data_IF_467001771744
#
_entry.id   IF_467001771744
#
_cell.length_a   1.000
_cell.length_b   1.000
_cell.length_c   1.000
_cell.angle_alpha   90.00
_cell.angle_beta   90.00
_cell.angle_gamma   90.00
#
_symmetry.space_group_name_H-M   'P 1'
#
loop_
_entity.id
_entity.type
_entity.pdbx_description
1 polymer ?
#
# COMPACT_ATOMS: atom_id res chain seq x y z
N UNK A 1 8.93 27.97 -6.79
CA UNK A 1 9.58 26.88 -5.93
C UNK A 1 11.28 26.48 -6.23
N UNK A 2 11.33 25.85 -5.40
CA UNK A 2 13.04 26.01 -5.47
C UNK A 2 13.69 23.76 -5.74
N UNK A 3 14.06 23.45 -6.75
CA UNK A 3 14.63 22.05 -6.47
C UNK A 3 15.64 22.06 -5.42
N UNK A 4 15.07 21.17 -4.71
CA UNK A 4 16.53 21.11 -3.33
C UNK A 4 17.30 19.98 -3.44
N UNK A 5 16.73 18.88 -4.51
CA UNK A 5 17.44 17.85 -4.51
C UNK A 5 17.14 17.29 -6.12
N UNK A 6 17.84 16.89 -6.81
CA UNK A 6 18.05 16.44 -8.49
C UNK A 6 17.12 14.74 -8.42
N UNK A 7 17.87 14.03 -7.51
CA UNK A 7 17.63 12.87 -7.42
C UNK A 7 17.42 11.92 -6.08
N UNK A 8 15.79 12.16 -5.55
CA UNK A 8 16.17 11.62 -3.95
C UNK A 8 16.13 9.94 -4.02
N UNK A 9 16.33 9.14 -5.57
CA UNK A 9 16.53 8.03 -5.22
C UNK A 9 17.84 7.91 -5.26
N UNK A 10 18.61 8.35 -5.17
CA UNK A 10 20.35 8.52 -5.29
C UNK A 10 20.63 7.61 -6.42
N UNK A 11 20.41 7.34 -7.50
CA UNK A 11 20.51 6.62 -9.12
C UNK A 11 19.57 5.31 -8.74
N UNK A 12 18.75 4.80 -7.58
CA UNK A 12 18.74 3.81 -7.35
C UNK A 12 17.44 3.45 -8.70
N UNK A 13 16.46 4.15 -8.94
CA UNK A 13 15.41 4.11 -10.24
C UNK A 13 16.71 4.54 -11.54
N UNK A 14 15.81 4.23 -12.31
CA UNK A 14 16.37 4.40 -14.07
C UNK A 14 16.16 5.80 -14.35
N UNK A 15 15.23 6.63 -14.21
CA UNK A 15 14.62 7.65 -14.07
C UNK A 15 15.22 8.48 -12.72
N UNK A 16 15.21 9.67 -12.48
CA UNK A 16 15.58 10.66 -11.10
C UNK A 16 14.09 10.84 -10.85
N UNK A 17 14.21 11.23 -9.17
CA UNK A 17 12.53 11.10 -8.63
C UNK A 17 13.21 12.97 -8.25
N UNK A 18 13.06 14.04 -8.47
CA UNK A 18 13.68 15.30 -8.13
C UNK A 18 12.50 16.06 -7.12
N UNK A 19 13.13 16.23 -6.18
CA UNK A 19 12.31 17.00 -4.64
C UNK A 19 12.51 18.78 -5.01
N UNK A 20 10.64 19.59 -4.94
CA UNK A 20 10.87 21.03 -4.72
C UNK A 20 10.58 21.13 -3.82
N UNK A 21 10.37 22.58 -3.42
CA UNK A 21 10.08 23.25 -1.89
C UNK A 21 10.18 24.66 -2.17
N UNK A 22 9.20 25.62 -1.50
CA UNK A 22 9.16 26.55 -1.07
C UNK A 22 10.78 26.65 -0.17
N UNK A 23 11.42 28.18 -0.45
CA UNK A 23 12.76 28.36 0.80
C UNK A 23 12.20 28.53 2.07
N UNK A 24 11.03 28.27 2.49
CA UNK A 24 10.10 28.32 4.04
C UNK A 24 9.66 26.51 4.58
N UNK A 25 10.12 25.51 3.76
CA UNK A 25 9.43 24.32 3.55
C UNK A 25 10.67 23.61 4.63
N UNK A 26 10.13 22.73 5.67
CA UNK A 26 10.89 21.78 6.43
C UNK A 26 11.33 21.19 5.66
N UNK A 27 12.73 20.44 5.76
CA UNK A 27 13.46 19.31 5.07
C UNK A 27 12.49 18.27 5.30
N UNK A 28 12.62 17.38 4.11
CA UNK A 28 12.29 16.10 3.94
C UNK A 28 12.68 15.38 5.60
N UNK A 29 11.79 14.79 5.68
CA UNK A 29 12.13 13.20 6.86
C UNK A 29 12.93 12.60 6.25
N UNK A 30 14.15 12.08 7.53
CA UNK A 30 15.05 11.26 6.90
C UNK A 30 14.51 9.94 6.60
N UNK A 31 15.00 9.18 5.85
CA UNK A 31 14.50 7.81 5.31
C UNK A 31 15.44 7.39 4.63
N UNK A 32 15.64 6.27 4.35
CA UNK A 32 16.82 5.49 2.74
C UNK A 32 15.80 5.01 1.78
N UNK A 33 15.87 5.43 0.64
CA UNK A 33 15.36 5.21 -0.26
C UNK A 33 16.00 3.60 -0.99
N UNK A 34 14.67 2.93 -1.44
CA UNK A 34 14.67 1.56 -1.44
C UNK A 34 13.93 1.32 -2.74
N UNK A 35 14.12 0.24 -3.60
CA UNK A 35 13.11 0.05 -5.01
C UNK A 35 12.66 -0.69 -4.94
N UNK A 36 12.44 -1.74 -3.61
CA UNK A 36 11.78 -3.38 -3.08
C UNK A 36 11.67 -3.46 -1.93
N UNK A 37 10.43 -4.36 -1.58
CA UNK A 37 10.08 -4.76 -0.48
C UNK A 37 11.07 -5.25 0.30
N UNK A 38 11.43 -4.48 1.84
CA UNK A 38 12.65 -5.47 1.89
C UNK A 38 12.12 -6.31 3.36
N UNK A 39 12.11 -7.81 2.48
CA UNK A 39 11.55 -8.87 3.72
C UNK A 39 13.05 -9.68 4.21
N UNK A 40 12.56 -9.76 5.58
CA UNK A 40 13.99 -10.79 6.46
C UNK A 40 13.90 -11.70 6.14
N UNK A 41 15.14 -12.64 5.86
CA UNK A 41 15.35 -13.58 5.40
C UNK A 41 14.69 -14.91 6.40
N UNK A 42 14.48 -14.93 7.58
CA UNK A 42 13.54 -15.62 8.18
C UNK A 42 11.69 -15.96 7.74
N UNK A 43 11.72 -14.35 7.27
CA UNK A 43 10.17 -14.61 6.62
C UNK A 43 9.93 -15.23 5.64
N UNK A 44 11.47 -15.62 4.63
CA UNK A 44 10.82 -16.42 3.16
C UNK A 44 11.17 -17.46 3.66
N UNK A 45 10.47 -18.45 4.56
CA UNK A 45 10.20 -19.65 4.66
C UNK A 45 10.09 -20.38 3.16
N UNK A 46 10.57 -21.61 2.73
CA UNK A 46 10.32 -22.16 1.40
C UNK A 46 9.34 -22.88 1.10
N UNK A 47 8.64 -22.96 1.98
CA UNK A 47 7.29 -23.79 2.04
C UNK A 47 5.97 -22.01 1.84
N UNK A 48 6.38 -21.15 1.73
CA UNK A 48 5.58 -19.74 1.21
C UNK A 48 6.11 -19.75 -0.38
N UNK A 49 6.76 -20.28 -0.71
CA UNK A 49 7.57 -20.20 -2.10
C UNK A 49 5.99 -21.09 -3.45
N UNK A 50 5.79 -20.34 -3.93
CA UNK A 50 4.91 -20.81 -4.98
C UNK A 50 5.83 -21.67 -5.93
N UNK A 51 5.24 -22.59 -6.96
CA UNK A 51 5.61 -23.83 -8.26
C UNK A 51 5.77 -22.30 -9.21
N UNK A 52 7.05 -22.62 -9.99
CA UNK A 52 6.73 -21.75 -11.29
C UNK A 52 6.11 -22.36 -12.06
N UNK A 53 5.77 -21.72 -13.66
CA UNK A 53 5.03 -22.32 -14.62
C UNK A 53 6.41 -22.91 -15.57
N UNK A 54 5.79 -23.92 -16.02
CA UNK A 54 7.22 -24.49 -17.56
C UNK A 54 6.54 -24.36 -18.77
N UNK A 55 6.30 -23.11 -18.83
CA UNK A 55 5.77 -22.45 -20.05
C UNK A 55 6.84 -22.09 -21.20
N UNK A 56 6.83 -22.31 -23.02
CA UNK A 56 7.55 -21.80 -23.59
C UNK A 56 6.64 -20.62 -24.32
N UNK A 57 5.64 -20.29 -24.14
CA UNK A 57 4.59 -19.85 -25.16
C UNK A 57 4.30 -18.13 -23.97
N UNK A 58 3.59 -17.83 -24.69
CA UNK A 58 3.20 -16.39 -23.89
C UNK A 58 2.01 -16.57 -22.40
N UNK A 59 2.37 -16.76 -20.95
CA UNK A 59 1.70 -17.31 -19.75
C UNK A 59 0.63 -15.89 -19.57
N UNK A 60 0.69 -15.23 -20.11
CA UNK A 60 -0.72 -14.31 -20.17
C UNK A 60 -1.96 -14.91 -20.75
N UNK A 61 -1.48 -15.42 -22.26
CA UNK A 61 -2.45 -15.80 -23.22
C UNK A 61 -2.69 -17.45 -23.00
N UNK A 62 -1.87 -18.17 -22.29
CA UNK A 62 -1.81 -19.49 -22.24
C UNK A 62 -2.35 -20.17 -21.30
N UNK A 63 -3.99 -20.89 -21.22
CA UNK A 63 -4.75 -21.23 -20.35
C UNK A 63 -4.50 -22.04 -19.75
N UNK A 64 -3.20 -22.94 -20.05
CA UNK A 64 -2.53 -23.89 -18.73
C UNK A 64 -1.63 -23.62 -18.34
N UNK A 65 -1.26 -22.08 -18.02
CA UNK A 65 0.08 -21.64 -17.28
C UNK A 65 -0.30 -21.71 -15.69
N UNK A 66 0.02 -22.57 -14.90
CA UNK A 66 -0.36 -22.24 -13.53
C UNK A 66 -0.61 -21.02 -12.76
N UNK A 67 0.82 -19.47 -13.13
CA UNK A 67 1.12 -18.67 -12.95
C UNK A 67 -0.66 -17.76 -13.48
N UNK A 68 -0.68 -17.78 -14.35
CA UNK A 68 -2.39 -17.39 -14.81
C UNK A 68 -3.43 -17.61 -13.84
N UNK A 69 -3.26 -16.77 -12.66
CA UNK A 69 -4.94 -16.71 -11.72
C UNK A 69 -4.75 -15.29 -12.47
N UNK A 70 -6.13 -15.50 -12.50
CA UNK A 70 -7.12 -14.66 -13.16
C UNK A 70 -7.90 -13.86 -11.98
N UNK A 71 -7.48 -12.85 -11.59
CA UNK A 71 -8.11 -12.29 -10.12
C UNK A 71 -9.49 -12.20 -10.02
N UNK A 72 -10.12 -12.59 -9.17
CA UNK A 72 -11.37 -12.65 -9.01
C UNK A 72 -12.87 -11.52 -10.09
N UNK A 73 -11.77 -11.09 -9.91
CA UNK A 73 -12.70 -9.32 -11.14
C UNK A 73 -11.80 -9.52 -12.61
N UNK A 74 -11.33 -10.52 -12.64
CA UNK A 74 -10.67 -11.10 -14.41
C UNK A 74 -9.82 -9.70 -14.83
N UNK A 75 -8.79 -9.23 -13.84
CA UNK A 75 -8.63 -8.16 -14.10
C UNK A 75 -6.99 -8.44 -14.63
N UNK A 76 -6.59 -8.55 -16.08
CA UNK A 76 -5.27 -9.11 -16.49
C UNK A 76 -4.28 -7.91 -16.52
N UNK A 77 -3.20 -7.90 -16.40
CA UNK A 77 -1.78 -7.09 -16.72
C UNK A 77 -1.52 -7.23 -17.53
N UNK A 78 -1.01 -6.61 -18.27
CA UNK A 78 -0.02 -6.41 -20.00
C UNK A 78 0.70 -5.38 -20.02
N UNK A 79 1.97 -5.59 -21.12
CA UNK A 79 2.75 -4.03 -21.04
C UNK A 79 1.85 -2.62 -21.11
N UNK A 80 0.42 -2.96 -21.36
CA UNK A 80 -0.05 -1.63 -21.53
C UNK A 80 -0.94 -1.11 -20.22
N UNK A 81 -0.56 -1.80 -19.19
CA UNK A 81 -0.92 -1.80 -17.93
C UNK A 81 -2.55 -2.89 -17.72
N UNK A 82 -3.08 -2.59 -16.57
CA UNK A 82 -4.40 -3.64 -16.66
C UNK A 82 -5.59 -3.25 -17.47
N UNK A 83 -6.44 -4.47 -17.52
CA UNK A 83 -7.75 -4.29 -18.72
C UNK A 83 -8.83 -3.48 -17.73
N UNK A 84 -9.11 -3.53 -16.46
CA UNK A 84 -9.92 -3.07 -15.85
C UNK A 84 -9.52 -2.35 -14.48
N UNK A 85 -9.92 -1.08 -14.28
CA UNK A 85 -9.42 -0.49 -12.68
C UNK A 85 -10.28 -1.24 -11.57
N UNK A 86 -9.16 -1.26 -10.48
CA UNK A 86 -10.32 -1.95 -9.13
C UNK A 86 -10.98 -1.20 -8.58
N UNK A 87 -12.47 -1.68 -8.67
CA UNK A 87 -13.44 -1.25 -7.65
C UNK A 87 -13.27 -1.08 -6.51
N UNK A 88 -12.20 -2.35 -5.96
CA UNK A 88 -12.28 -2.67 -4.33
C UNK A 88 -11.01 -1.74 -4.23
N UNK A 89 -11.13 -0.44 -3.33
CA UNK A 89 -10.35 -0.15 -2.39
C UNK A 89 -9.91 -0.84 -1.36
N UNK A 90 -10.07 -1.41 -0.86
CA UNK A 90 -9.92 -2.17 0.24
C UNK A 90 -8.77 -3.26 0.34
N UNK A 91 -8.50 -3.61 -1.26
CA UNK A 91 -7.32 -4.31 -1.21
C UNK A 91 -7.63 -6.16 -0.93
N UNK A 92 -9.46 -6.28 -0.50
CA UNK A 92 -9.30 -7.71 0.35
C UNK A 92 -9.63 -8.72 -0.45
N UNK A 93 -10.14 -8.54 -1.95
CA UNK A 93 -10.70 -9.77 -2.70
C UNK A 93 -9.58 -9.50 -3.78
N UNK A 94 -8.95 -8.56 -4.58
CA UNK A 94 -8.62 -8.69 -5.65
C UNK A 94 -6.84 -8.47 -6.01
N UNK A 95 -6.35 -9.75 -6.25
CA UNK A 95 -4.79 -10.04 -6.41
C UNK A 95 -4.17 -10.59 -7.93
N UNK A 96 -3.63 -10.12 -8.29
CA UNK A 96 -2.95 -10.89 -9.52
C UNK A 96 -1.91 -11.61 -9.19
N UNK A 97 -1.75 -12.31 -10.64
CA UNK A 97 -0.63 -13.55 -10.37
C UNK A 97 0.22 -13.52 -11.32
N UNK A 98 1.38 -12.98 -11.03
CA UNK A 98 2.58 -12.90 -12.40
C UNK A 98 3.83 -14.24 -11.61
N UNK A 99 4.06 -14.46 -13.56
CA UNK A 99 5.27 -15.28 -13.07
C UNK A 99 6.48 -14.47 -13.08
N UNK A 100 7.10 -15.19 -12.23
CA UNK A 100 8.51 -15.11 -11.20
C UNK A 100 9.21 -15.89 -11.39
N UNK A 101 10.67 -15.98 -11.07
CA UNK A 101 12.01 -16.01 -11.00
C UNK A 101 12.06 -17.65 -11.37
N UNK A 102 11.39 -18.27 -10.43
CA UNK A 102 11.21 -20.01 -11.22
C UNK A 102 10.58 -19.92 -12.14
N UNK A 103 9.95 -19.70 -13.09
CA UNK A 103 9.23 -20.07 -13.82
C UNK A 103 10.47 -20.40 -15.17
N UNK A 104 9.78 -21.32 -15.95
CA UNK A 104 10.78 -21.29 -17.22
C UNK A 104 10.39 -20.57 -18.57
N UNK A 105 9.38 -19.81 -18.34
CA UNK A 105 9.20 -19.06 -19.60
C UNK A 105 10.08 -17.50 -19.37
N UNK A 106 9.75 -16.96 -20.78
CA UNK A 106 10.75 -15.62 -20.62
C UNK A 106 10.88 -14.50 -19.92
N UNK A 107 12.27 -14.06 -19.73
CA UNK A 107 12.29 -13.22 -18.41
C UNK A 107 11.32 -11.86 -19.29
N UNK A 108 11.15 -11.72 -20.57
CA UNK A 108 10.31 -10.47 -21.41
C UNK A 108 8.64 -11.36 -21.25
N UNK A 109 8.35 -12.11 -20.40
CA UNK A 109 7.07 -12.69 -20.30
C UNK A 109 6.13 -11.69 -19.94
N UNK A 110 4.86 -11.55 -20.51
CA UNK A 110 4.02 -10.58 -20.54
C UNK A 110 3.01 -10.99 -19.05
N UNK A 111 3.02 -11.94 -18.41
CA UNK A 111 2.57 -11.84 -16.93
C UNK A 111 3.61 -11.40 -16.25
N UNK A 112 4.74 -10.22 -16.44
CA UNK A 112 6.00 -9.91 -15.27
C UNK A 112 5.58 -8.68 -15.11
N UNK A 113 4.39 -7.94 -15.32
CA UNK A 113 4.44 -6.66 -16.03
C UNK A 113 4.87 -5.30 -14.51
N UNK A 114 4.46 -5.67 -13.83
CA UNK A 114 4.85 -5.07 -12.45
C UNK A 114 6.18 -5.48 -11.89
N UNK A 115 6.80 -6.41 -12.17
CA UNK A 115 8.60 -6.47 -12.03
C UNK A 115 9.39 -5.19 -13.15
N UNK A 116 8.78 -4.75 -13.75
CA UNK A 116 9.52 -3.79 -14.40
C UNK A 116 10.03 -2.83 -13.90
N UNK A 117 11.00 -1.59 -14.29
CA UNK A 117 11.39 -0.70 -13.73
C UNK A 117 11.01 0.48 -13.63
N UNK A 118 10.72 1.48 -13.14
CA UNK A 118 10.08 2.81 -12.79
C UNK A 118 10.15 3.10 -14.50
N UNK A 119 9.20 3.42 -15.23
CA UNK A 119 9.57 4.18 -16.28
C UNK A 119 8.73 6.07 -16.57
N UNK A 120 7.98 6.16 -15.94
CA UNK A 120 7.56 7.03 -15.83
C UNK A 120 8.17 8.27 -14.92
N UNK A 121 8.19 9.92 -15.32
CA UNK A 121 8.49 10.68 -14.75
C UNK A 121 8.14 11.47 -13.15
N UNK A 122 8.68 11.19 -12.35
CA UNK A 122 7.67 11.70 -11.11
C UNK A 122 8.80 13.24 -10.64
N UNK A 123 7.90 13.91 -9.71
CA UNK A 123 8.58 14.66 -8.97
C UNK A 123 7.80 15.28 -7.74
N UNK A 124 8.85 14.75 -6.24
CA UNK A 124 8.24 15.06 -5.00
C UNK A 124 7.74 16.75 -4.95
N UNK A 125 6.71 17.07 -4.24
CA UNK A 125 6.15 18.58 -4.06
C UNK A 125 6.18 19.52 -2.53
N UNK A 126 6.70 19.93 -2.08
CA UNK A 126 5.33 20.17 -0.66
C UNK A 126 4.03 20.76 -1.06
N UNK A 127 3.34 20.42 -0.51
CA UNK A 127 1.62 20.22 -0.65
C UNK A 127 1.23 21.33 0.66
N UNK A 128 1.84 21.93 1.52
CA UNK A 128 1.53 22.82 2.47
C UNK A 128 1.23 21.81 3.91
N UNK A 129 -0.35 22.36 4.10
CA UNK A 129 -0.76 21.10 5.14
C UNK A 129 -0.49 19.75 5.20
N UNK A 130 -0.78 19.40 3.93
CA UNK A 130 -0.55 17.66 3.64
C UNK A 130 0.41 17.28 3.48
N UNK A 131 1.52 18.30 3.66
CA UNK A 131 3.27 17.64 3.92
C UNK A 131 3.29 17.61 2.52
N UNK A 132 4.40 16.39 1.86
CA UNK A 132 4.88 16.11 1.01
C UNK A 132 4.11 15.18 0.18
N UNK A 133 4.04 16.12 -1.50
CA UNK A 133 3.17 14.94 -1.88
C UNK A 133 3.95 14.51 -3.96
N UNK A 134 3.55 13.58 -4.38
CA UNK A 134 3.82 12.80 -5.37
C UNK A 134 3.39 13.57 -6.62
N UNK A 135 4.06 14.28 -8.03
CA UNK A 135 3.54 14.54 -9.38
C UNK A 135 3.99 13.63 -10.72
N UNK A 136 3.25 13.49 -11.33
CA UNK A 136 3.18 13.46 -12.64
C UNK A 136 4.06 14.18 -13.57
N UNK A 137 5.28 14.21 -14.12
CA UNK A 137 6.49 15.28 -15.02
C UNK A 137 6.36 15.03 -16.37
N UNK A 138 5.21 14.10 -16.83
CA UNK A 138 4.58 13.75 -17.78
C UNK A 138 3.59 13.13 -17.94
N UNK A 139 2.80 13.12 -19.24
CA UNK A 139 1.60 12.04 -19.55
C UNK A 139 1.32 10.71 -19.04
N UNK A 140 0.77 10.38 -18.09
CA UNK A 140 0.66 8.91 -18.10
C UNK A 140 -1.25 8.71 -18.35
N UNK A 141 -1.13 7.45 -19.14
CA UNK A 141 -2.04 7.25 -19.77
C UNK A 141 -2.76 6.04 -18.63
N UNK A 142 -4.18 6.15 -18.79
CA UNK A 142 -5.08 5.60 -17.84
C UNK A 142 -4.67 4.26 -18.30
N UNK A 143 -4.91 3.26 -16.42
CA UNK A 143 -4.29 2.20 -16.48
C UNK A 143 -3.46 1.27 -16.88
N UNK A 144 -2.04 2.26 -16.70
CA UNK A 144 -0.98 1.91 -16.73
C UNK A 144 -0.55 1.46 -15.41
N UNK A 145 0.70 0.55 -15.35
CA UNK A 145 1.48 0.78 -13.88
C UNK A 145 2.76 1.69 -13.84
N UNK A 146 2.19 1.99 -12.56
CA UNK A 146 3.34 3.50 -12.39
C UNK A 146 4.76 2.58 -11.40
N UNK A 147 4.17 2.15 -10.73
CA UNK A 147 5.33 1.61 -9.18
C UNK A 147 4.89 0.65 -8.45
N UNK A 148 5.76 0.20 -7.40
CA UNK A 148 4.86 -0.49 -6.59
C UNK A 148 5.38 0.22 -4.99
N UNK A 149 4.56 -0.27 -3.56
CA UNK A 149 4.69 0.84 -2.53
C UNK A 149 5.96 -0.35 -1.88
N UNK A 150 7.29 0.38 -1.01
CA UNK A 150 8.21 -0.20 -1.54
C UNK A 150 8.47 0.22 0.09
N UNK A 151 9.17 -0.59 1.03
CA UNK A 151 9.28 -0.69 2.44
C UNK A 151 10.07 -1.92 3.08
N UNK A 152 9.84 -1.78 4.74
CA UNK A 152 9.84 -2.91 5.24
C UNK A 152 8.86 -3.94 5.83
N UNK A 153 8.99 -5.00 5.03
CA UNK A 153 7.94 -6.05 5.43
C UNK A 153 8.05 -6.25 7.00
N UNK A 154 6.78 -6.23 7.91
CA UNK A 154 6.60 -6.27 8.96
C UNK A 154 5.42 -7.40 9.12
N UNK A 155 5.41 -8.89 9.88
CA UNK A 155 4.88 -9.54 9.90
C UNK A 155 3.50 -8.75 11.31
N UNK A 156 2.18 -9.27 11.01
CA UNK A 156 1.28 -8.82 12.94
C UNK A 156 2.00 -9.01 13.66
N UNK A 157 3.05 -10.10 14.22
CA UNK A 157 3.15 -10.34 14.96
C UNK A 157 4.49 -9.53 15.90
N UNK A 158 5.08 -8.78 15.05
CA UNK A 158 6.23 -7.91 14.97
C UNK A 158 5.83 -6.27 14.77
N UNK A 159 4.62 -5.85 14.64
CA UNK A 159 4.08 -4.25 14.77
C UNK A 159 3.58 -4.17 15.98
N UNK A 160 3.94 -3.07 16.70
CA UNK A 160 3.45 -2.68 17.57
C UNK A 160 2.29 -1.55 17.52
N UNK A 161 1.42 -1.32 18.64
CA UNK A 161 0.05 -0.72 17.84
C UNK A 161 0.77 1.09 18.39
N UNK A 162 1.92 1.08 18.55
CA UNK A 162 2.58 2.77 18.66
C UNK A 162 3.52 2.74 17.76
N UNK A 163 4.38 1.65 16.78
CA UNK A 163 4.82 1.79 15.97
C UNK A 163 4.04 1.67 14.32
N UNK A 164 2.38 2.11 14.20
CA UNK A 164 1.61 2.26 13.09
C UNK A 164 1.68 3.97 12.67
N UNK A 165 2.25 4.21 12.01
CA UNK A 165 2.07 5.49 11.68
C UNK A 165 1.65 5.42 9.95
N UNK A 166 2.20 7.20 9.31
CA UNK A 166 1.56 7.68 8.31
C UNK A 166 1.78 6.74 7.39
N UNK A 167 2.68 5.57 7.44
CA UNK A 167 3.77 4.78 6.17
C UNK A 167 3.28 3.35 5.80
N UNK A 168 2.68 3.37 6.71
CA UNK A 168 2.21 1.69 6.70
C UNK A 168 1.27 1.44 5.83
N UNK A 169 1.21 0.37 5.39
CA UNK A 169 -0.01 0.17 4.12
C UNK A 169 0.10 -1.65 4.98
N UNK A 170 -1.19 -1.85 5.12
CA UNK A 170 -1.89 -3.32 5.25
C UNK A 170 -1.99 -3.92 4.24
N UNK A 171 -1.69 -5.65 4.27
CA UNK A 171 -2.09 -6.26 3.81
C UNK A 171 -2.75 -7.61 4.25
N UNK A 172 -3.99 -7.64 4.04
CA UNK A 172 -4.47 -8.46 3.70
C UNK A 172 -4.81 -10.01 2.85
N UNK A 173 -4.82 -11.23 3.90
CA UNK A 173 -5.06 -12.74 3.03
C UNK A 173 -6.32 -12.66 2.99
N UNK A 174 -7.11 -12.97 1.40
CA UNK A 174 -8.32 -13.14 1.50
C UNK A 174 -9.44 -14.26 1.97
N UNK A 175 -7.98 -15.58 1.70
CA UNK A 175 -8.70 -16.70 3.02
C UNK A 175 -8.46 -16.99 4.27
N UNK A 176 -7.71 -15.85 4.81
CA UNK A 176 -7.52 -16.02 5.96
C UNK A 176 -7.77 -14.56 6.74
N UNK A 177 -9.15 -13.96 7.01
CA UNK A 177 -8.73 -12.77 7.33
C UNK A 177 -8.30 -12.28 8.02
N UNK A 178 -8.25 -12.89 9.64
CA UNK A 178 -7.22 -12.73 10.41
C UNK A 178 -5.45 -12.73 10.59
N UNK A 179 -5.28 -13.26 8.77
CA UNK A 179 -3.38 -13.09 8.58
C UNK A 179 -3.53 -12.15 7.86
N UNK A 180 -2.79 -10.81 8.27
CA UNK A 180 -2.37 -9.85 7.69
C UNK A 180 -0.97 -9.99 8.02
N UNK A 181 -0.29 -8.68 7.19
CA UNK A 181 1.22 -8.19 7.14
C UNK A 181 1.14 -6.83 6.70
N UNK A 182 2.32 -6.18 7.00
CA UNK A 182 2.23 -4.48 6.80
C UNK A 182 3.43 -4.73 5.35
N UNK A 183 4.01 -3.33 5.17
CA UNK A 183 5.18 -2.69 4.26
C UNK A 183 4.77 -1.63 5.24
N UNK A 184 6.00 -1.30 6.14
CA UNK A 184 6.25 -0.06 6.54
C UNK A 184 6.99 0.76 6.09
N UNK A 185 6.82 2.14 5.25
CA UNK A 185 7.87 3.10 4.22
C UNK A 185 7.86 4.10 5.64
N UNK A 186 8.37 3.78 6.72
CA UNK A 186 8.52 5.09 7.53
C UNK A 186 10.29 5.36 7.33
N UNK A 187 10.86 4.36 7.02
CA UNK A 187 12.63 4.25 7.79
C UNK A 187 13.19 3.71 6.48
N UNK A 188 12.72 3.09 5.15
CA UNK A 188 13.38 2.99 4.25
C UNK A 188 11.58 2.54 3.20
N UNK A 189 11.84 3.46 2.00
CA UNK A 189 10.89 3.09 0.98
C UNK A 189 11.00 3.68 -0.32
N UNK A 190 10.15 3.73 -1.05
CA UNK A 190 10.51 4.72 -2.59
C UNK A 190 9.14 5.69 -2.23
N UNK A 191 9.30 6.27 -3.89
CA UNK A 191 8.29 7.44 -4.10
C UNK A 191 7.25 7.46 -3.74
N UNK A 192 6.90 6.09 -3.78
CA UNK A 192 5.29 5.58 -3.43
C UNK A 192 5.25 6.59 -1.67
N UNK A 193 5.80 6.14 -1.27
CA UNK A 193 5.61 7.11 0.63
C UNK A 193 5.19 8.15 0.65
N UNK A 194 5.35 9.12 -0.68
CA UNK A 194 5.18 10.14 -1.03
C UNK A 194 3.25 10.52 -1.63
N UNK A 195 2.77 9.47 -1.97
CA UNK A 195 1.35 9.13 -2.40
C UNK A 195 0.51 9.50 -1.50
N UNK A 196 -0.18 11.25 -1.91
CA UNK A 196 -1.06 11.37 -0.74
C UNK A 196 -2.54 10.53 -1.14
N UNK A 197 -3.31 11.00 -0.02
CA UNK A 197 -4.87 10.56 -0.20
C UNK A 197 -5.90 11.78 -1.01
N UNK A 198 -6.64 11.10 -1.95
CA UNK A 198 -7.98 11.51 -2.47
C UNK A 198 -9.48 10.66 -2.11
N UNK A 199 -10.33 11.15 -1.96
CA UNK A 199 -11.62 10.91 -2.11
C UNK A 199 -12.22 10.36 -3.46
N UNK A 200 -11.59 11.67 -4.13
CA UNK A 200 -11.83 11.32 -5.91
C UNK A 200 -10.09 10.80 -6.47
N UNK A 201 -9.42 9.07 -6.25
CA UNK A 201 -8.17 9.63 -6.49
C UNK A 201 -8.10 8.82 -8.09
N UNK A 202 -6.65 9.68 -9.30
CA UNK A 202 -6.59 8.95 -10.32
C UNK A 202 -5.38 8.36 -9.93
N UNK A 203 -5.26 7.36 -9.26
CA UNK A 203 -4.79 5.92 -9.04
C UNK A 203 -5.54 4.97 -8.35
N UNK A 204 -5.37 3.82 -8.22
CA UNK A 204 -5.39 2.82 -7.48
C UNK A 204 -3.98 1.82 -7.07
N UNK A 205 -4.16 1.14 -5.91
CA UNK A 205 -3.70 -0.02 -5.21
C UNK A 205 -4.36 -1.45 -5.86
N UNK A 206 -3.69 -2.11 -6.25
CA UNK A 206 -4.03 -3.63 -6.29
C UNK A 206 -2.31 -4.56 -5.45
N UNK A 207 -3.39 -6.11 -5.23
CA UNK A 207 -1.99 -6.46 -4.49
C UNK A 207 -1.74 -7.85 -5.94
N UNK A 208 -0.29 -7.57 -6.46
CA UNK A 208 0.30 -8.68 -7.02
C UNK A 208 0.97 -9.50 -6.30
N UNK A 209 1.21 -10.81 -6.33
CA UNK A 209 1.91 -11.55 -6.04
C UNK A 209 2.97 -12.26 -7.07
N UNK A 210 3.76 -12.57 -6.46
CA UNK A 210 5.18 -12.92 -7.19
C UNK A 210 6.11 -13.81 -6.52
N UNK A 211 6.11 -15.10 -6.85
CA UNK A 211 6.94 -16.07 -6.12
C UNK A 211 6.44 -16.68 -4.41
N UNK A 212 6.07 -16.04 -4.17
CA UNK A 212 5.17 -16.46 -2.74
C UNK A 212 3.77 -16.75 -3.21
N UNK A 213 3.39 -18.01 -2.68
CA UNK A 213 2.06 -18.53 -2.14
C UNK A 213 1.16 -17.76 -1.45
N UNK A 214 2.15 -17.13 -0.36
CA UNK A 214 1.49 -16.62 0.85
C UNK A 214 1.10 -15.07 0.59
N UNK A 215 -0.41 -14.92 0.46
CA UNK A 215 -0.96 -13.72 -0.25
C UNK A 215 -0.14 -12.57 0.68
N UNK A 216 0.46 -12.58 1.90
CA UNK A 216 0.82 -11.41 2.80
C UNK A 216 1.90 -11.20 2.03
N UNK A 217 2.43 -11.51 1.40
CA UNK A 217 3.64 -11.27 0.99
C UNK A 217 3.47 -10.65 -0.53
N UNK A 218 2.57 -10.20 -1.35
CA UNK A 218 1.83 -9.43 -2.19
C UNK A 218 2.90 -8.09 -2.19
N UNK A 219 3.01 -8.21 -3.24
CA UNK A 219 3.69 -6.17 -3.69
C UNK A 219 2.01 -5.56 -3.51
N UNK A 220 2.47 -4.22 -3.28
CA UNK A 220 1.08 -3.05 -3.50
C UNK A 220 1.53 -2.96 -5.13
N UNK A 221 0.76 -2.69 -6.17
CA UNK A 221 1.18 -2.00 -7.37
C UNK A 221 0.29 -1.04 -7.20
N UNK A 222 0.69 0.36 -8.17
CA UNK A 222 -0.51 1.34 -7.84
C UNK A 222 -0.71 1.63 -9.85
N UNK A 223 -1.49 1.74 -9.82
CA UNK A 223 -2.08 1.48 -11.22
C UNK A 223 -2.85 3.08 -11.58
N UNK A 224 -2.91 3.94 -12.96
CA UNK A 224 -3.68 4.87 -13.08
C UNK A 224 -5.18 4.56 -13.70
N UNK A 225 -6.16 4.88 -12.96
CA UNK A 225 -7.52 4.96 -13.56
C UNK A 225 -8.29 5.78 -14.12
N UNK A 226 -7.01 7.31 -14.79
CA UNK A 226 -7.55 7.63 -15.42
C UNK A 226 -5.71 8.20 -16.00
N UNK A 227 -6.43 9.17 -17.57
CA UNK A 227 -5.38 10.16 -18.16
C UNK A 227 -4.87 11.09 -16.53
N UNK A 228 -3.50 10.77 -16.31
CA UNK A 228 -2.83 11.82 -15.54
C UNK A 228 -2.28 12.93 -16.34
N UNK A 229 -2.14 14.07 -16.19
CA UNK A 229 -1.67 15.42 -17.20
C UNK A 229 -0.79 15.58 -16.21
N UNK A 230 0.16 16.18 -16.72
CA UNK A 230 1.46 16.72 -16.25
C UNK A 230 1.18 17.60 -15.20
N UNK A 231 2.20 17.55 -14.11
CA UNK A 231 1.83 18.45 -12.89
C UNK A 231 0.80 18.16 -12.02
N UNK A 232 0.13 17.14 -12.27
CA UNK A 232 -1.26 16.03 -11.57
C UNK A 232 -0.90 15.44 -10.22
N UNK A 233 -1.16 16.01 -8.72
CA UNK A 233 -0.62 14.73 -7.62
C UNK A 233 -1.12 13.57 -8.00
N UNK A 234 -0.18 12.24 -7.91
CA UNK A 234 -0.71 11.23 -7.81
C UNK A 234 -1.09 11.07 -6.40
N UNK A 235 -2.66 10.45 -6.38
CA UNK A 235 -3.31 9.94 -5.45
C UNK A 235 -4.02 8.79 -5.20
N UNK A 236 -4.09 8.09 -4.13
CA UNK A 236 -5.16 7.00 -3.84
C UNK A 236 -6.10 7.14 -2.96
N UNK A 237 -6.93 6.35 -3.22
CA UNK A 237 -7.99 6.22 -1.75
C UNK A 237 -7.09 5.24 -0.42
N UNK A 238 -7.37 5.77 0.79
CA UNK A 238 -6.33 5.37 1.88
C UNK A 238 -7.17 4.40 2.86
N UNK A 239 -8.81 4.07 1.91
CA UNK A 239 -9.43 3.35 2.49
C UNK A 239 -9.94 3.75 4.24
N UNK A 240 -11.23 3.60 4.48
CA UNK A 240 -11.84 3.38 5.64
C UNK A 240 -11.68 3.28 7.10
N UNK A 241 -10.27 2.42 6.55
CA UNK A 241 -9.25 1.45 7.80
C UNK A 241 -8.40 2.45 8.32
N UNK A 242 -7.73 3.44 7.31
CA UNK A 242 -6.63 4.58 7.36
C UNK A 242 -7.34 5.59 8.86
N UNK A 243 -8.71 6.34 7.72
CA UNK A 243 -9.19 7.16 8.86
C UNK A 243 -9.93 6.79 9.82
N UNK A 244 -10.17 5.39 9.82
CA UNK A 244 -10.76 4.99 11.03
C UNK A 244 -9.43 4.98 12.02
N UNK A 245 -8.43 4.77 12.00
CA UNK A 245 -7.65 4.63 13.23
C UNK A 245 -6.84 6.18 13.39
N UNK A 246 -6.75 6.80 12.18
CA UNK A 246 -6.61 8.47 12.27
C UNK A 246 -7.57 8.79 13.02
N UNK A 247 -8.57 8.87 13.13
CA UNK A 247 -9.88 9.44 14.18
C UNK A 247 -10.32 10.88 14.03
N UNK A 248 -8.93 11.88 14.26
CA UNK A 248 -8.70 13.46 14.94
C UNK A 248 -8.38 13.75 13.60
N UNK A 249 -7.44 13.16 12.22
CA UNK A 249 -7.10 13.78 11.35
C UNK A 249 -8.04 14.18 10.06
N UNK A 250 -7.98 15.52 9.53
CA UNK A 250 -9.00 15.63 8.60
C UNK A 250 -8.33 15.55 7.11
N UNK A 251 -8.88 14.77 6.16
CA UNK A 251 -8.92 15.13 4.71
C UNK A 251 -8.96 16.29 4.16
N UNK A 252 -7.84 16.50 3.54
CA UNK A 252 -7.25 17.86 2.91
C UNK A 252 -7.46 17.65 0.96
N UNK A 253 -8.42 16.39 0.78
CA UNK A 253 -8.26 16.65 -0.51
C UNK A 253 -8.72 17.22 -1.65
N UNK A 254 -9.87 18.36 -0.70
CA UNK A 254 -10.22 19.26 -1.26
C UNK A 254 -11.86 18.75 -2.62
N UNK A 255 -11.61 17.49 -2.62
CA UNK A 255 -12.63 16.95 -3.93
C UNK A 255 -13.90 17.58 -3.26
N UNK A 256 -15.02 17.55 -4.27
CA UNK A 256 -16.41 18.00 -3.34
C UNK A 256 -17.21 16.69 -2.50
N UNK A 257 -16.75 15.70 -3.06
CA UNK A 257 -17.39 14.33 -2.61
C UNK A 257 -16.42 13.86 -1.83
N UNK A 258 -15.57 14.44 -0.93
CA UNK A 258 -14.40 14.22 0.19
C UNK A 258 -15.69 13.62 1.62
N UNK A 259 -14.94 11.99 1.81
CA UNK A 259 -15.70 11.58 2.68
C UNK A 259 -15.22 12.13 4.38
N UNK A 260 -13.91 12.74 4.58
CA UNK A 260 -13.26 12.76 5.57
C UNK A 260 -12.91 14.28 5.92
N UNK A 261 -13.90 15.20 5.59
CA UNK A 261 -13.34 16.63 5.09
C UNK A 261 -14.11 17.26 6.77
N UNK A 262 -13.82 18.87 6.88
CA UNK A 262 -15.01 19.26 7.98
C UNK A 262 -16.13 18.90 8.32
N UNK A 263 -16.96 18.40 7.40
CA UNK A 263 -18.53 18.12 7.55
C UNK A 263 -18.73 16.26 7.58
N UNK A 264 -17.66 15.70 7.67
CA UNK A 264 -18.02 14.44 7.99
C UNK A 264 -18.46 14.38 9.71
N UNK A 265 -19.56 14.25 10.03
CA UNK A 265 -20.37 14.17 10.90
C UNK A 265 -19.26 13.35 11.81
N UNK A 266 -19.13 13.81 13.24
CA UNK A 266 -18.20 13.16 14.08
C UNK A 266 -18.76 11.69 14.25
N UNK A 267 -18.21 10.65 13.73
CA UNK A 267 -18.39 9.30 14.23
C UNK A 267 -17.51 9.32 15.55
N UNK A 268 -18.98 8.99 16.74
CA UNK A 268 -18.45 9.23 17.92
C UNK A 268 -17.13 8.76 18.13
N UNK A 269 -16.58 9.51 19.34
CA UNK A 269 -15.25 9.42 20.30
C UNK A 269 -15.72 7.78 20.30
N UNK A 270 -15.41 6.56 19.56
CA UNK A 270 -14.83 5.59 20.23
C UNK A 270 -13.29 4.82 20.23
N UNK A 271 -12.72 4.81 21.38
CA UNK A 271 -11.38 4.24 21.53
C UNK A 271 -11.70 2.87 21.38
N UNK A 272 -10.96 3.21 20.37
CA UNK A 272 -11.05 1.52 20.29
C UNK A 272 -9.35 0.95 19.63
N UNK A 273 -8.65 -0.72 20.34
CA UNK A 273 -7.72 -0.77 20.21
C UNK A 273 -7.08 -0.88 18.14
N UNK A 274 -6.00 -0.43 18.26
CA UNK A 274 -5.76 -0.60 16.75
C UNK A 274 -5.92 -2.23 16.09
N UNK A 275 -5.69 -2.89 17.14
CA UNK A 275 -5.93 -4.29 16.91
C UNK A 275 -6.73 -5.17 16.61
N UNK A 276 -7.87 -4.32 17.35
CA UNK A 276 -9.39 -4.84 18.05
C UNK A 276 -9.82 -4.28 16.80
N UNK A 277 -9.82 -2.57 16.04
CA UNK A 277 -10.25 -2.31 14.74
C UNK A 277 -10.11 -3.22 13.67
N UNK A 278 -8.90 -4.06 13.50
CA UNK A 278 -8.32 -4.92 12.36
C UNK A 278 -9.28 -6.51 12.87
N UNK A 279 -9.57 -6.93 13.76
CA UNK A 279 -10.18 -7.92 13.78
C UNK A 279 -11.74 -8.01 14.17
N UNK A 280 -11.84 -6.76 13.70
CA UNK A 280 -13.70 -6.22 14.11
C UNK A 280 -13.97 -6.31 12.50
N UNK A 281 -12.77 -5.91 11.59
CA UNK A 281 -12.98 -5.65 10.44
C UNK A 281 -13.40 -7.17 9.78
N UNK A 282 -12.06 -7.98 10.12
CA UNK A 282 -12.45 -9.48 9.77
C UNK A 282 -13.44 -9.87 10.24
N UNK A 283 -13.94 -9.98 11.80
CA UNK A 283 -15.28 -10.38 11.88
C UNK A 283 -16.84 -9.59 10.68
N UNK A 284 -16.66 -8.09 10.35
CA UNK A 284 -17.82 -7.80 9.93
C UNK A 284 -17.65 -8.56 8.39
N UNK A 285 -16.39 -8.58 8.04
CA UNK A 285 -16.30 -9.17 6.53
C UNK A 285 -16.88 -10.63 6.67
N UNK A 286 -16.63 -11.38 7.78
CA UNK A 286 -17.26 -12.80 8.14
C UNK A 286 -18.38 -13.01 8.12
N UNK A 287 -19.29 -11.91 8.93
CA UNK A 287 -20.46 -11.66 8.88
C UNK A 287 -21.31 -11.05 8.06
N UNK A 288 -21.09 -10.53 6.69
CA UNK A 288 -21.27 -10.21 5.81
C UNK A 288 -21.00 -11.62 4.65
N UNK A 289 -20.38 -12.02 4.18
CA UNK A 289 -20.21 -13.47 3.71
C UNK A 289 -21.57 -14.65 4.29
N UNK A 290 -21.17 -14.40 5.35
CA UNK A 290 -22.59 -15.16 6.32
C UNK A 290 -23.70 -14.39 5.38
N UNK A 291 -23.72 -13.82 5.78
CA UNK A 291 -25.43 -12.92 5.03
C UNK A 291 -25.69 -12.97 3.88
N UNK A 292 -24.56 -13.10 2.83
CA UNK A 292 -25.13 -13.27 1.69
C UNK A 292 -25.31 -15.03 1.39
N UNK A 293 -24.66 -15.85 2.15
CA UNK A 293 -24.71 -17.40 2.21
C UNK A 293 -25.85 -17.88 2.60
N UNK A 294 -25.93 -17.40 3.42
CA UNK A 294 -27.55 -18.02 4.30
C UNK A 294 -28.71 -16.55 3.99
N UNK A 295 -29.64 -16.59 3.08
CA UNK A 295 -31.02 -16.06 2.97
C UNK A 295 -31.76 -16.54 4.07
N UNK A 296 -31.60 -16.76 5.25
CA UNK A 296 -32.26 -17.71 6.46
C UNK A 296 -31.67 -17.01 7.57
N UNK A 297 -31.89 -16.48 7.98
CA UNK A 297 -32.46 -15.82 9.72
C UNK A 297 -32.04 -16.83 10.77
N UNK A 298 -30.74 -17.25 11.31
CA UNK A 298 -29.98 -18.13 12.10
C UNK A 298 -29.00 -17.46 12.58
N UNK A 299 -29.79 -16.38 14.09
CA UNK A 299 -29.07 -15.94 15.24
C UNK A 299 -28.85 -17.48 15.91
N UNK A 300 -27.35 -17.88 15.38
CA UNK A 300 -26.92 -18.68 16.14
C UNK A 300 -25.06 -17.76 17.18
N UNK A 301 -26.02 -18.01 18.59
CA UNK A 301 -25.07 -17.62 19.60
C UNK A 301 -23.64 -18.29 19.59
N UNK A 302 -22.40 -17.70 18.68
CA UNK A 302 -21.54 -18.44 18.79
C UNK A 302 -20.47 -17.68 19.67
N UNK A 303 -20.73 -18.28 21.29
CA UNK A 303 -19.57 -18.14 22.46
C UNK A 303 -18.57 -18.90 22.06
N UNK A 304 -18.09 -17.75 21.31
CA UNK A 304 -16.47 -17.61 21.46
C UNK A 304 -15.70 -17.28 22.74
N UNK A 305 -14.82 -17.77 22.80
CA UNK A 305 -13.97 -17.06 23.97
C UNK A 305 -13.17 -16.90 23.51
N UNK A 306 -12.93 -15.56 23.13
CA UNK A 306 -12.20 -14.37 23.36
C UNK A 306 -11.27 -14.31 24.23
N UNK A 307 -10.37 -15.47 24.94
CA UNK A 307 -9.29 -15.41 25.63
C UNK A 307 -8.58 -13.67 25.68
N UNK A 308 -9.33 -12.48 26.96
CA UNK A 308 -8.72 -11.57 26.82
C UNK A 308 -7.60 -11.30 27.51
N UNK A 309 -6.31 -10.96 26.69
CA UNK A 309 -4.95 -10.70 27.35
C UNK A 309 -5.40 -9.63 28.68
N UNK A 310 -5.41 -10.03 29.85
CA UNK A 310 -4.85 -8.88 30.81
C UNK A 310 -3.49 -8.26 30.57
N UNK A 311 -3.45 -6.71 30.07
CA UNK A 311 -2.40 -6.09 30.41
C UNK A 311 -2.70 -4.93 31.65
N UNK A 312 -1.72 -4.72 32.69
CA UNK A 312 -2.26 -4.27 33.51
C UNK A 312 -0.98 -2.55 33.28
N UNK A 313 -1.88 -1.54 33.28
CA UNK A 313 -1.40 -0.03 32.56
C UNK A 313 -0.52 -0.01 34.24
N UNK A 314 0.74 0.39 33.52
CA UNK A 314 1.27 1.43 34.30
C UNK A 314 1.77 2.84 33.06
N UNK A 315 1.90 3.84 33.08
CA UNK A 315 1.67 4.90 32.86
C UNK A 315 2.86 5.81 33.75
N UNK A 316 4.04 6.18 33.29
CA UNK A 316 4.66 7.20 33.10
C UNK A 316 5.50 7.55 32.03
N UNK A 317 4.50 9.25 32.52
CA UNK A 317 5.06 10.10 30.94
C UNK A 317 6.55 10.76 31.05
N UNK A 318 6.82 11.01 29.92
CA UNK A 318 8.11 12.30 30.38
C UNK A 318 8.06 12.78 29.28
N UNK A 319 8.70 14.60 29.62
CA UNK A 319 8.16 15.46 28.73
C UNK A 319 9.76 15.86 28.19
N UNK A 320 9.69 16.65 26.81
CA UNK A 320 10.76 17.14 26.51
C UNK A 320 12.67 16.56 26.50
N UNK A 321 13.23 16.87 25.69
CA UNK A 321 13.40 18.07 25.10
C UNK A 321 14.49 18.21 23.62
N UNK A 322 14.45 19.01 22.45
CA UNK A 322 15.14 19.32 21.53
C UNK A 322 16.53 19.26 21.76
N UNK A 323 17.75 18.69 21.27
CA UNK A 323 19.23 19.32 21.43
C UNK A 323 19.72 19.41 19.96
N UNK A 324 19.89 20.26 19.78
CA UNK A 324 20.73 20.68 18.45
C UNK A 324 22.22 20.95 19.24
N UNK A 325 22.89 20.29 18.46
CA UNK A 325 24.28 20.33 18.69
C UNK A 325 24.87 21.26 17.57
N UNK A 326 25.12 22.26 17.50
CA UNK A 326 25.92 23.36 16.73
C UNK A 326 27.47 23.41 16.42
N UNK A 327 27.82 22.32 15.35
CA UNK A 327 29.19 22.04 15.34
C UNK A 327 30.01 23.23 14.31
N UNK A 328 30.61 24.75 15.19
CA UNK A 328 31.26 25.59 14.34
C UNK A 328 32.74 25.39 15.05
N UNK A 329 33.86 25.30 14.23
CA UNK A 329 35.26 25.19 14.83
C UNK A 329 35.56 26.62 14.34
N UNK A 330 35.69 27.96 14.89
CA UNK A 330 36.72 28.91 14.86
C UNK A 330 36.39 29.74 15.42
#
# INVERSE_FOLDING_TARGET
>A
MIQLCGDISNGKEPVPVSLFAPSSAYALPKFTYTTSVLIRKEACLSSRFRKGCSCDTDCLFNDSCCCKNVSIDSILCNKGGVTESSSDHSLTSTYISECHESCTCSRNCANKVTQSPLTFQFHVRHCGSKGWGLFASEHIPAKSFLFHYAGKFVEEQEIAAEDINDYVFMISAENEPLAYSFIDASSYGNLSRFVNHSCVPNCFAIRVLSGFEDQRFSRICFFSRQDIQPSEEITIDYSDSYWNYKGHAKCLCKQRECRYGKNALSKSEVQMDPLQLFSDFSLNKFKLELTKLTGILLLLELKMHVRTPRFIFASKGIKDTAVCEERRRH
#
